data_IF_619308534550
#
_entry.id   IF_619308534550
#
_cell.length_a   1.000
_cell.length_b   1.000
_cell.length_c   1.000
_cell.angle_alpha   90.00
_cell.angle_beta   90.00
_cell.angle_gamma   90.00
#
_symmetry.space_group_name_H-M   'P 1'
#
loop_
_entity.id
_entity.type
_entity.pdbx_description
1 polymer ?
#
# COMPACT_ATOMS: atom_id res chain seq x y z
N UNK A 1 35.09 -55.00 -13.01
CA UNK A 1 34.33 -54.68 -11.50
C UNK A 1 34.43 -53.06 -11.62
N UNK A 2 33.87 -52.40 -11.79
CA UNK A 2 33.97 -50.69 -11.83
C UNK A 2 32.59 -50.33 -11.60
N UNK A 3 32.93 -49.94 -9.44
CA UNK A 3 32.40 -48.79 -8.79
C UNK A 3 32.14 -47.59 -9.22
N UNK A 4 31.33 -46.72 -9.50
CA UNK A 4 30.54 -46.15 -9.63
C UNK A 4 30.36 -45.13 -8.66
N UNK A 5 31.31 -44.59 -7.96
CA UNK A 5 31.08 -43.54 -6.62
C UNK A 5 30.59 -42.27 -7.74
N UNK A 6 28.31 -42.34 -7.37
CA UNK A 6 27.68 -41.09 -7.17
C UNK A 6 28.12 -40.06 -6.34
N UNK A 7 28.89 -38.51 -7.26
CA UNK A 7 28.35 -37.23 -6.05
C UNK A 7 27.50 -37.38 -5.80
N UNK A 8 27.19 -37.41 -4.57
CA UNK A 8 26.06 -36.94 -3.84
C UNK A 8 25.77 -35.36 -3.36
N UNK A 9 25.43 -34.35 -4.55
CA UNK A 9 25.18 -32.78 -4.41
C UNK A 9 24.69 -32.43 -3.12
N UNK A 10 25.61 -32.14 -2.30
CA UNK A 10 25.29 -31.43 -1.30
C UNK A 10 23.76 -30.12 -1.34
N UNK A 11 23.22 -30.61 -0.53
CA UNK A 11 21.82 -29.37 -0.70
C UNK A 11 22.56 -27.74 -0.33
N UNK A 12 22.16 -27.51 -1.26
CA UNK A 12 22.42 -25.64 -1.20
C UNK A 12 22.44 -24.99 0.57
N UNK A 13 23.48 -24.67 0.55
CA UNK A 13 23.31 -24.29 2.36
C UNK A 13 22.03 -22.92 2.80
N UNK A 14 21.03 -23.10 3.49
CA UNK A 14 20.20 -21.74 4.06
C UNK A 14 20.53 -20.67 3.23
N UNK A 15 21.45 -20.07 3.23
CA UNK A 15 21.99 -18.44 3.63
C UNK A 15 21.67 -18.13 1.68
N UNK A 16 22.48 -19.43 1.07
CA UNK A 16 22.61 -19.14 -0.39
C UNK A 16 21.06 -18.97 -1.29
N UNK A 17 20.38 -20.10 -0.25
CA UNK A 17 18.88 -20.14 -1.13
C UNK A 17 17.87 -18.59 -0.69
N UNK A 18 18.07 -18.15 0.34
CA UNK A 18 17.53 -16.71 1.01
C UNK A 18 18.43 -15.54 -0.01
N UNK A 19 19.52 -15.72 -0.65
CA UNK A 19 20.31 -14.99 -1.53
C UNK A 19 19.38 -14.93 -2.61
N UNK A 20 19.03 -16.07 -3.22
CA UNK A 20 18.33 -16.23 -4.65
C UNK A 20 16.82 -15.58 -4.60
N UNK A 21 16.39 -15.60 -3.21
CA UNK A 21 14.73 -15.12 -3.46
C UNK A 21 14.34 -13.78 -3.43
N UNK A 22 13.14 -13.81 -4.35
CA UNK A 22 13.58 -12.04 -5.12
C UNK A 22 12.46 -11.81 -3.91
N UNK A 23 12.35 -10.02 -3.95
CA UNK A 23 11.77 -9.14 -2.57
C UNK A 23 10.47 -8.42 -3.17
N UNK A 24 9.81 -7.74 -2.22
CA UNK A 24 8.68 -7.22 -2.73
C UNK A 24 8.91 -5.99 -1.62
N UNK A 25 8.93 -4.64 -1.58
CA UNK A 25 8.46 -3.56 -0.69
C UNK A 25 7.06 -3.17 -1.25
N UNK A 26 6.33 -3.44 -0.19
CA UNK A 26 4.97 -2.37 0.03
C UNK A 26 4.98 -1.54 0.82
N UNK A 27 4.36 -0.50 0.62
CA UNK A 27 4.12 0.48 1.43
C UNK A 27 3.74 1.65 1.63
N UNK A 28 2.88 1.98 2.61
CA UNK A 28 1.81 3.06 2.77
C UNK A 28 2.52 4.33 2.19
N UNK A 29 1.99 5.85 1.71
CA UNK A 29 3.22 7.12 1.59
C UNK A 29 2.59 7.92 2.40
N UNK A 30 1.65 8.40 2.77
CA UNK A 30 1.52 9.21 4.32
C UNK A 30 1.39 8.85 5.29
N UNK A 31 2.38 9.88 5.91
CA UNK A 31 3.34 9.37 7.25
C UNK A 31 4.16 7.88 7.10
N UNK A 32 4.38 7.62 5.76
CA UNK A 32 4.96 6.37 5.91
C UNK A 32 6.28 6.70 4.64
N UNK A 33 6.51 6.33 3.93
CA UNK A 33 7.55 6.86 2.42
C UNK A 33 7.60 8.23 2.32
N UNK A 34 6.60 9.20 2.63
CA UNK A 34 5.90 10.70 2.58
C UNK A 34 5.77 11.10 3.89
N UNK A 35 6.70 12.05 4.29
CA UNK A 35 6.98 12.96 5.86
C UNK A 35 5.10 13.29 5.45
N UNK A 36 4.48 13.47 6.46
CA UNK A 36 2.74 13.41 7.09
C UNK A 36 2.45 15.00 6.91
N UNK A 37 3.12 15.33 7.08
CA UNK A 37 2.86 17.63 6.70
C UNK A 37 3.78 17.94 5.24
N UNK A 38 5.06 17.67 5.40
CA UNK A 38 5.28 18.28 3.69
C UNK A 38 5.30 17.61 2.84
N UNK A 39 5.20 16.58 2.56
CA UNK A 39 5.30 15.49 1.37
C UNK A 39 6.42 14.69 1.03
N UNK A 40 7.42 15.42 1.74
CA UNK A 40 8.95 15.15 1.53
C UNK A 40 9.64 13.72 1.28
N UNK A 41 10.10 12.96 0.93
CA UNK A 41 10.52 11.53 0.69
C UNK A 41 12.36 11.77 0.41
N UNK A 42 13.14 12.84 0.96
CA UNK A 42 14.00 12.69 0.45
C UNK A 42 15.04 11.89 1.58
N UNK A 43 14.42 11.49 3.15
CA UNK A 43 15.51 10.59 4.20
C UNK A 43 15.27 9.05 3.28
N UNK A 44 14.45 8.98 2.22
CA UNK A 44 13.85 7.54 2.38
C UNK A 44 14.93 7.27 0.76
N UNK A 45 14.84 8.35 -0.13
CA UNK A 45 15.87 8.49 -1.43
C UNK A 45 17.33 7.57 -1.17
N UNK A 46 17.87 7.45 -0.48
CA UNK A 46 19.17 6.17 -0.49
C UNK A 46 18.73 4.68 -0.70
N UNK A 47 17.57 4.66 0.22
CA UNK A 47 16.82 3.36 0.03
C UNK A 47 16.29 2.85 -1.03
N UNK A 48 15.29 3.81 -1.46
CA UNK A 48 14.83 3.80 -2.77
C UNK A 48 15.84 3.48 -4.23
N UNK A 49 16.96 4.46 -3.86
CA UNK A 49 17.48 4.37 -5.41
C UNK A 49 18.67 2.42 -5.24
N UNK A 50 18.85 2.12 -4.14
CA UNK A 50 19.41 1.10 -3.50
C UNK A 50 18.57 -0.30 -4.40
N UNK A 51 17.13 -0.55 -3.97
CA UNK A 51 16.45 -0.71 -3.81
C UNK A 51 15.96 -1.34 -5.54
N UNK A 52 15.95 -0.13 -6.24
CA UNK A 52 16.12 0.06 -7.69
C UNK A 52 16.87 -0.67 -8.58
N UNK A 53 18.27 -0.28 -8.19
CA UNK A 53 19.40 -1.32 -8.50
C UNK A 53 19.82 -2.52 -8.24
N UNK A 54 19.00 -2.67 -7.10
CA UNK A 54 18.71 -4.38 -6.87
C UNK A 54 17.80 -4.78 -7.76
N UNK A 55 16.78 -4.10 -8.20
CA UNK A 55 15.59 -4.93 -9.04
C UNK A 55 14.85 -5.21 -8.42
N UNK A 56 14.50 -4.77 -6.91
CA UNK A 56 13.90 -4.91 -5.95
C UNK A 56 12.36 -4.01 -6.38
N UNK A 57 11.31 -4.25 -6.28
CA UNK A 57 10.13 -3.22 -6.00
C UNK A 57 9.68 -2.77 -4.99
N UNK A 58 9.01 -1.48 -5.46
CA UNK A 58 8.72 -0.52 -4.22
C UNK A 58 7.21 -0.21 -4.35
N UNK A 59 6.43 -0.97 -4.22
CA UNK A 59 5.02 -0.94 -4.32
C UNK A 59 3.98 0.25 -3.58
N UNK A 60 3.79 1.39 -3.81
CA UNK A 60 2.67 1.82 -3.17
C UNK A 60 1.04 1.78 -2.99
N UNK A 61 0.53 0.99 -1.44
CA UNK A 61 -0.08 0.94 -1.22
C UNK A 61 -1.04 2.06 -0.25
N UNK A 62 -1.93 2.92 -0.74
CA UNK A 62 -2.21 4.34 0.14
C UNK A 62 -3.35 4.30 0.07
N UNK A 63 -4.36 5.23 0.91
CA UNK A 63 -5.64 5.82 0.53
C UNK A 63 -5.67 6.96 -0.54
N UNK A 64 -4.70 7.21 -1.17
CA UNK A 64 -4.96 8.33 -2.25
C UNK A 64 -5.16 7.16 -3.55
N UNK A 65 -6.26 8.55 -4.15
CA UNK A 65 -6.18 8.51 -5.32
C UNK A 65 -5.91 7.36 -6.32
N UNK A 66 -6.22 7.27 -7.89
CA UNK A 66 -5.16 6.78 -8.60
C UNK A 66 -4.39 7.99 -8.99
N UNK A 67 -5.18 9.18 -9.14
CA UNK A 67 -4.73 10.23 -10.19
C UNK A 67 -3.84 11.05 -9.15
N UNK A 68 -3.30 11.02 -7.82
CA UNK A 68 -2.60 11.50 -6.98
C UNK A 68 -1.68 10.78 -6.61
N UNK A 69 -1.55 9.25 -6.87
CA UNK A 69 -0.37 8.50 -7.20
C UNK A 69 0.53 8.32 -8.22
N UNK A 70 -0.39 8.35 -9.87
CA UNK A 70 0.76 8.80 -10.71
C UNK A 70 1.73 9.65 -10.82
N UNK A 71 1.50 10.99 -10.45
CA UNK A 71 2.85 12.21 -10.42
C UNK A 71 3.71 11.56 -9.47
N UNK A 72 2.82 10.99 -8.30
CA UNK A 72 4.11 10.80 -7.09
C UNK A 72 5.05 9.57 -7.84
N UNK A 73 4.54 8.63 -8.79
CA UNK A 73 5.03 7.45 -8.66
C UNK A 73 6.29 7.88 -10.07
N UNK A 74 6.04 9.01 -10.82
CA UNK A 74 7.13 9.83 -11.51
C UNK A 74 7.72 10.25 -10.42
N UNK A 75 8.02 10.82 -9.87
CA UNK A 75 8.53 11.82 -8.66
C UNK A 75 9.61 10.90 -8.19
N UNK A 76 9.19 9.51 -7.59
CA UNK A 76 9.87 8.94 -6.89
C UNK A 76 10.95 7.59 -7.65
N UNK A 77 10.78 7.59 -8.88
CA UNK A 77 11.22 6.68 -9.65
C UNK A 77 10.61 5.50 -9.98
N UNK A 78 9.15 5.12 -9.22
CA UNK A 78 8.40 3.99 -9.33
C UNK A 78 7.41 3.66 -10.46
N UNK A 79 7.77 4.03 -11.40
CA UNK A 79 7.17 3.41 -12.88
C UNK A 79 6.64 2.37 -13.10
N UNK A 80 7.71 1.79 -13.29
CA UNK A 80 7.78 0.12 -13.08
C UNK A 80 7.44 -0.83 -12.14
N UNK A 81 6.73 0.00 -11.00
CA UNK A 81 5.91 -0.80 -10.32
C UNK A 81 4.60 -0.91 -10.44
N UNK A 82 3.88 -1.74 -9.70
CA UNK A 82 2.14 -1.54 -9.32
C UNK A 82 2.09 -0.72 -8.17
N UNK A 83 0.74 -0.54 -8.65
CA UNK A 83 0.74 0.44 -7.29
C UNK A 83 -0.77 0.11 -6.68
N UNK A 84 -1.17 -0.07 -5.47
CA UNK A 84 -3.06 -0.31 -4.77
C UNK A 84 -2.51 1.26 -3.92
N UNK A 85 -4.33 1.60 -4.68
CA UNK A 85 -5.31 2.99 -5.02
C UNK A 85 -6.09 2.98 -3.77
N UNK A 86 -6.84 4.01 -2.88
CA UNK A 86 -7.89 4.09 -2.48
C UNK A 86 -8.11 2.65 -1.23
N UNK A 87 -7.26 2.84 -0.87
CA UNK A 87 -7.30 1.53 0.26
C UNK A 87 -7.52 0.28 -0.51
N UNK A 88 -7.09 -0.44 -1.44
CA UNK A 88 -7.59 -2.18 -2.14
C UNK A 88 -8.20 -1.89 -3.10
N UNK A 89 -9.43 -0.39 -3.48
CA UNK A 89 -10.43 -0.69 -4.61
C UNK A 89 -9.39 -0.43 -5.77
N UNK A 90 -8.32 0.41 -5.90
CA UNK A 90 -7.98 0.56 -7.40
C UNK A 90 -6.46 -0.25 -7.42
N UNK A 91 -6.08 -1.18 -8.64
CA UNK A 91 -5.07 -2.03 -8.54
C UNK A 91 -4.60 -0.96 -10.09
N UNK A 92 -3.33 -0.56 -10.28
CA UNK A 92 -2.59 -0.34 -11.27
C UNK A 92 -1.42 -1.23 -11.60
N UNK A 93 -1.47 -1.73 -12.69
CA UNK A 93 -0.52 -2.58 -13.45
C UNK A 93 0.37 -2.08 -14.57
N UNK A 94 1.68 -2.04 -14.38
CA UNK A 94 2.18 -1.49 -15.35
C UNK A 94 2.59 -2.66 -16.41
N UNK A 95 3.13 -2.64 -17.59
CA UNK A 95 3.25 -4.06 -18.57
C UNK A 95 3.56 -4.84 -17.79
N UNK A 96 5.08 -5.03 -17.49
CA UNK A 96 5.69 -6.30 -16.58
C UNK A 96 5.07 -6.95 -15.62
N UNK A 97 3.76 -6.39 -15.48
CA UNK A 97 2.85 -6.95 -14.22
C UNK A 97 1.87 -7.33 -14.63
N UNK A 98 1.67 -7.26 -16.06
CA UNK A 98 0.08 -7.73 -16.91
C UNK A 98 0.20 -9.40 -17.28
N UNK A 99 -0.95 -10.55 -17.02
CA UNK A 99 -0.64 -11.31 -17.59
C UNK A 99 -1.27 -11.64 -19.04
N UNK A 100 -0.59 -12.01 -20.02
CA UNK A 100 -1.04 -11.71 -21.07
C UNK A 100 -2.58 -12.18 -21.91
N UNK A 101 -3.22 -13.77 -20.80
CA UNK A 101 -4.57 -13.93 -21.21
C UNK A 101 -5.52 -13.40 -20.05
N UNK A 102 -5.05 -12.93 -19.07
CA UNK A 102 -6.46 -12.22 -18.11
C UNK A 102 -6.21 -10.91 -18.11
N UNK A 103 -5.54 -9.83 -18.47
CA UNK A 103 -4.94 -8.37 -18.33
C UNK A 103 -5.14 -7.86 -19.87
N UNK A 104 -6.54 -7.42 -20.23
CA UNK A 104 -6.40 -6.25 -21.64
C UNK A 104 -6.01 -5.47 -21.13
N UNK A 105 -5.17 -4.89 -22.39
CA UNK A 105 -4.18 -3.61 -22.23
C UNK A 105 -5.49 -2.66 -21.95
N UNK A 106 -4.62 -1.47 -21.07
CA UNK A 106 -5.74 -0.48 -20.63
C UNK A 106 -6.05 0.29 -21.81
N UNK A 107 -7.05 1.10 -21.70
CA UNK A 107 -7.44 1.93 -23.22
C UNK A 107 -6.60 3.90 -22.73
N UNK A 108 -6.31 3.54 -21.22
CA UNK A 108 -5.41 4.79 -20.62
C UNK A 108 -4.22 5.25 -21.73
N UNK A 109 -3.58 6.02 -21.49
CA UNK A 109 -2.91 7.10 -22.09
C UNK A 109 -1.19 6.82 -21.35
N UNK A 110 -1.46 6.36 -20.15
CA UNK A 110 -0.06 5.90 -19.34
C UNK A 110 0.02 4.85 -19.12
N UNK A 111 -0.58 3.46 -20.35
CA UNK A 111 -0.12 2.17 -20.52
C UNK A 111 -0.29 1.33 -19.08
N UNK A 112 -1.04 1.57 -18.10
CA UNK A 112 -1.61 0.84 -17.15
C UNK A 112 -2.88 0.08 -17.13
N UNK A 113 -2.85 -1.30 -16.97
CA UNK A 113 -3.79 -1.79 -16.78
C UNK A 113 -4.73 -1.38 -14.89
N UNK A 114 -5.84 -0.99 -15.61
CA UNK A 114 -6.71 -0.85 -14.24
C UNK A 114 -7.31 -1.60 -13.83
N UNK A 115 -7.49 -1.86 -12.54
CA UNK A 115 -8.44 -2.93 -12.21
C UNK A 115 -8.67 -2.77 -10.82
N UNK A 116 -10.69 -2.36 -10.87
CA UNK A 116 -11.21 -1.92 -9.84
C UNK A 116 -11.85 -3.17 -9.25
N UNK A 117 -11.40 -3.32 -7.63
CA UNK A 117 -11.74 -4.09 -6.68
C UNK A 117 -13.32 -3.66 -5.73
N UNK A 118 -13.55 -2.70 -5.84
CA UNK A 118 -14.07 -2.36 -5.04
C UNK A 118 -15.83 -1.79 -6.16
N UNK A 119 -16.84 -1.31 -5.19
CA UNK A 119 -17.92 -1.23 -6.27
C UNK A 119 -17.62 0.55 -6.29
N UNK A 120 -18.39 0.77 -7.63
CA UNK A 120 -18.53 2.27 -7.99
C UNK A 120 -18.73 3.68 -7.12
N UNK A 121 -17.55 4.63 -6.84
CA UNK A 121 -18.03 5.38 -6.33
C UNK A 121 -19.41 6.52 -6.00
N UNK A 122 -20.03 5.90 -6.96
CA UNK A 122 -21.40 6.68 -6.99
C UNK A 122 -22.15 5.70 -6.63
N UNK A 123 -22.13 4.83 -6.57
CA UNK A 123 -22.78 3.73 -5.71
C UNK A 123 -22.82 3.97 -4.18
N UNK A 124 -21.64 3.81 -4.05
CA UNK A 124 -21.27 4.18 -2.50
C UNK A 124 -21.69 5.33 -1.80
N UNK A 125 -21.70 6.60 -2.72
CA UNK A 125 -22.58 7.67 -2.55
C UNK A 125 -23.89 7.65 -2.42
N UNK A 126 -24.44 6.95 -2.92
CA UNK A 126 -26.15 6.84 -3.11
C UNK A 126 -26.29 5.77 -2.13
N UNK A 127 -25.60 4.90 -1.06
CA UNK A 127 -26.02 4.15 -0.61
C UNK A 127 -25.38 4.86 1.13
N UNK A 128 -24.67 5.80 0.80
CA UNK A 128 -24.02 6.77 2.14
C UNK A 128 -25.52 7.73 2.73
N UNK A 129 -26.04 8.56 1.11
CA UNK A 129 -27.09 9.45 1.35
C UNK A 129 -28.31 8.46 2.14
N UNK A 130 -28.35 7.42 1.77
CA UNK A 130 -29.75 6.69 2.03
C UNK A 130 -29.35 6.16 3.79
N UNK A 131 -28.46 5.75 4.25
CA UNK A 131 -27.94 5.71 5.63
C UNK A 131 -27.97 6.91 6.15
N UNK A 132 -27.51 7.98 5.88
CA UNK A 132 -27.98 9.28 6.66
C UNK A 132 -28.72 9.52 7.05
N UNK A 133 -30.07 9.58 6.13
CA UNK A 133 -31.50 9.99 6.00
C UNK A 133 -31.96 8.64 7.12
N UNK A 134 -32.21 7.23 7.24
CA UNK A 134 -32.73 6.22 7.38
C UNK A 134 -32.51 6.12 9.26
N UNK A 135 -30.91 6.65 9.35
CA UNK A 135 -30.71 6.34 10.50
C UNK A 135 -29.78 7.77 11.46
N UNK A 136 -30.25 8.76 10.58
CA UNK A 136 -30.56 10.01 11.20
C UNK A 136 -29.24 10.49 11.67
N UNK A 137 -28.03 9.93 11.30
CA UNK A 137 -26.32 10.23 11.74
C UNK A 137 -26.36 11.51 10.43
N UNK A 138 -24.83 12.20 11.41
CA UNK A 138 -24.11 13.12 10.88
C UNK A 138 -22.58 13.03 10.41
N UNK A 139 -21.89 12.93 9.52
CA UNK A 139 -21.24 13.08 8.35
C UNK A 139 -21.18 14.02 7.24
N UNK A 140 -19.40 14.16 7.07
CA UNK A 140 -19.71 15.02 6.01
C UNK A 140 -19.01 13.88 4.85
N UNK A 141 -19.16 13.98 3.39
CA UNK A 141 -18.35 13.44 2.92
C UNK A 141 -17.16 14.32 2.10
N UNK A 142 -16.08 13.42 1.81
CA UNK A 142 -15.37 14.34 0.54
C UNK A 142 -15.79 15.15 -0.42
N UNK A 143 -16.46 14.59 -1.03
CA UNK A 143 -17.33 14.98 -2.04
C UNK A 143 -17.88 16.25 -1.79
N UNK A 144 -18.51 16.45 -0.84
CA UNK A 144 -19.39 17.46 -0.59
C UNK A 144 -18.94 18.82 0.22
N UNK A 145 -17.25 18.67 0.68
CA UNK A 145 -16.62 19.70 0.97
C UNK A 145 -16.19 20.78 -0.41
N UNK A 146 -16.20 21.81 -0.53
CA UNK A 146 -15.70 22.88 -1.10
C UNK A 146 -14.24 22.91 -1.26
N UNK A 147 -13.08 23.11 -2.16
CA UNK A 147 -11.64 23.35 -2.67
C UNK A 147 -11.02 23.81 -0.83
N UNK A 148 -11.44 24.72 -0.65
CA UNK A 148 -10.49 25.51 0.44
C UNK A 148 -10.95 24.62 2.06
N UNK A 149 -11.98 23.97 1.97
CA UNK A 149 -12.42 23.19 3.15
C UNK A 149 -11.20 22.05 3.11
N UNK A 150 -11.23 21.47 1.58
CA UNK A 150 -10.13 20.54 1.88
C UNK A 150 -8.78 20.93 2.26
N UNK A 151 -8.79 21.41 1.40
CA UNK A 151 -7.49 22.42 1.91
C UNK A 151 -6.94 22.38 3.11
N UNK A 152 -7.87 23.20 3.68
CA UNK A 152 -7.87 23.39 5.29
C UNK A 152 -7.14 22.28 5.93
N UNK A 153 -8.34 21.44 5.21
CA UNK A 153 -7.94 19.67 6.32
C UNK A 153 -7.26 19.01 5.66
N UNK A 154 -6.43 18.84 4.75
CA UNK A 154 -5.62 18.08 3.85
C UNK A 154 -4.37 18.99 4.17
N UNK A 155 -3.90 20.08 4.24
CA UNK A 155 -2.62 20.93 3.22
C UNK A 155 -2.34 20.88 2.10
N UNK A 156 -3.38 20.06 1.41
CA UNK A 156 -2.83 20.08 -0.56
C UNK A 156 -3.26 20.96 -0.91
N UNK A 157 -2.54 21.52 -2.11
CA UNK A 157 -2.68 22.78 -2.85
C UNK A 157 -3.93 22.66 -3.89
N UNK A 158 -3.68 23.50 -4.56
CA UNK A 158 -5.25 23.21 -5.42
C UNK A 158 -4.80 21.99 -6.25
N UNK A 159 -4.15 21.67 -6.55
CA UNK A 159 -4.44 20.56 -7.70
C UNK A 159 -4.22 19.36 -7.18
N UNK A 160 -3.26 19.19 -5.87
CA UNK A 160 -3.54 17.96 -4.85
C UNK A 160 -5.34 17.79 -4.74
N UNK A 161 -5.80 18.39 -4.33
CA UNK A 161 -6.85 18.58 -3.64
C UNK A 161 -8.18 18.15 -4.80
N UNK A 162 -7.74 18.83 -6.07
CA UNK A 162 -8.61 18.41 -7.27
C UNK A 162 -8.06 16.93 -7.59
N UNK A 163 -7.07 16.18 -7.40
CA UNK A 163 -6.71 14.78 -7.82
C UNK A 163 -7.53 14.17 -6.58
N UNK A 164 -7.42 14.47 -5.26
CA UNK A 164 -7.73 13.53 -3.70
C UNK A 164 -8.95 13.40 -4.41
N UNK A 165 -9.75 14.32 -5.32
CA UNK A 165 -11.61 14.29 -5.70
C UNK A 165 -12.05 13.23 -6.37
N UNK A 166 -11.02 12.60 -7.40
CA UNK A 166 -10.74 12.02 -8.05
C UNK A 166 -11.06 10.72 -7.98
N UNK A 167 -11.85 9.89 -6.85
CA UNK A 167 -12.28 9.01 -6.53
C UNK A 167 -12.80 7.89 -7.60
N UNK A 168 -12.24 6.71 -7.87
CA UNK A 168 -12.76 5.47 -8.27
C UNK A 168 -14.01 4.28 -7.53
N UNK A 169 -13.42 4.05 -6.16
CA UNK A 169 -14.33 3.18 -5.81
C UNK A 169 -14.19 3.24 -4.17
N UNK A 170 -14.29 4.48 -3.60
CA UNK A 170 -13.65 5.09 -2.03
C UNK A 170 -14.37 6.58 -1.91
N UNK A 171 -14.95 6.42 -0.99
CA UNK A 171 -15.70 7.89 0.04
C UNK A 171 -14.99 8.28 1.12
N UNK A 172 -13.86 9.07 1.18
CA UNK A 172 -13.79 9.69 2.54
C UNK A 172 -14.42 10.03 2.96
N UNK A 173 -14.99 10.28 4.57
CA UNK A 173 -15.57 11.22 5.32
C UNK A 173 -15.35 11.57 6.28
N UNK A 174 -15.74 12.85 7.13
CA UNK A 174 -15.63 13.47 8.55
C UNK A 174 -17.32 12.43 9.06
N UNK A 175 -16.56 12.00 10.15
CA UNK A 175 -17.67 11.72 11.49
C UNK A 175 -18.29 12.90 12.00
N UNK A 176 -19.93 13.04 12.52
CA UNK A 176 -20.06 14.10 13.12
C UNK A 176 -20.49 14.02 14.38
N UNK A 177 -21.19 12.42 14.45
CA UNK A 177 -21.89 11.87 15.62
C UNK A 177 -20.97 11.00 16.77
N UNK A 178 -22.30 10.24 17.16
CA UNK A 178 -21.89 9.29 18.66
C UNK A 178 -20.76 8.48 18.50
N UNK A 179 -20.23 7.63 19.29
CA UNK A 179 -19.88 6.07 18.49
C UNK A 179 -21.07 5.06 19.10
N UNK A 180 -21.70 5.51 19.23
CA UNK A 180 -22.69 4.21 18.98
C UNK A 180 -23.69 4.37 17.76
N UNK A 181 -23.99 5.34 17.35
CA UNK A 181 -24.30 5.77 15.83
C UNK A 181 -23.48 5.60 14.78
N UNK A 182 -22.04 5.45 15.18
CA UNK A 182 -21.11 4.69 14.44
C UNK A 182 -21.30 3.06 14.24
N UNK A 183 -21.13 2.60 15.35
CA UNK A 183 -21.12 1.61 15.21
C UNK A 183 -22.88 0.71 14.02
N UNK A 184 -23.56 1.56 14.65
CA UNK A 184 -25.07 0.97 13.76
C UNK A 184 -24.97 2.03 12.72
N UNK A 185 -24.14 2.50 12.08
CA UNK A 185 -23.90 2.87 10.40
C UNK A 185 -22.89 2.06 9.86
N UNK A 186 -22.07 1.20 10.40
CA UNK A 186 -20.76 0.86 10.23
C UNK A 186 -21.84 -0.86 9.87
N UNK A 187 -22.72 -1.17 10.80
CA UNK A 187 -23.40 -2.86 10.21
C UNK A 187 -23.80 -2.83 9.35
N UNK A 188 -24.70 -1.29 9.48
CA UNK A 188 -25.90 -1.21 7.69
C UNK A 188 -25.10 -0.93 6.51
N UNK A 189 -24.03 -0.53 6.76
CA UNK A 189 -22.44 -0.62 5.25
C UNK A 189 -22.33 -1.79 5.00
N UNK A 190 -22.48 -2.56 6.18
CA UNK A 190 -22.11 -3.96 5.95
C UNK A 190 -23.12 -4.99 4.98
N UNK A 191 -23.77 -4.55 6.15
CA UNK A 191 -25.53 -5.24 5.20
C UNK A 191 -25.36 -5.01 3.62
N UNK A 192 -25.24 -3.94 3.31
CA UNK A 192 -24.93 -3.30 2.62
C UNK A 192 -23.56 -3.71 1.08
N UNK A 193 -23.06 -4.58 1.64
CA UNK A 193 -21.34 -4.87 1.39
C UNK A 193 -20.44 -4.08 0.83
N UNK A 194 -20.84 -3.24 2.24
CA UNK A 194 -19.60 -1.71 2.32
C UNK A 194 -19.09 -1.96 3.77
N UNK A 195 -17.84 -1.42 3.54
CA UNK A 195 -16.97 -1.59 4.98
C UNK A 195 -16.43 0.28 5.29
N UNK A 196 -16.63 0.20 6.25
CA UNK A 196 -15.85 1.85 6.80
C UNK A 196 -14.37 1.45 7.78
N UNK A 197 -13.40 1.98 7.23
CA UNK A 197 -11.88 2.23 7.54
C UNK A 197 -11.80 3.35 8.48
N UNK A 198 -10.98 3.12 9.28
CA UNK A 198 -10.42 4.44 9.73
C UNK A 198 -8.84 4.75 9.67
N UNK A 199 -9.22 5.49 8.87
CA UNK A 199 -7.54 6.39 7.92
C UNK A 199 -6.88 6.77 9.76
N UNK A 200 -6.16 8.16 8.66
CA UNK A 200 -5.38 9.12 9.94
C UNK A 200 -6.53 9.85 10.10
N UNK A 201 -6.80 10.57 9.08
CA UNK A 201 -7.90 11.72 8.76
C UNK A 201 -9.58 11.69 8.60
N UNK A 202 -9.69 10.93 8.16
CA UNK A 202 -10.70 10.46 7.52
C UNK A 202 -11.36 8.57 7.81
N UNK A 203 -12.64 8.82 8.13
CA UNK A 203 -13.15 7.33 7.58
C UNK A 203 -13.24 7.46 5.87
N UNK A 204 -12.60 6.01 5.94
CA UNK A 204 -13.15 5.76 4.07
C UNK A 204 -14.03 4.08 3.94
N UNK A 205 -15.11 4.49 3.19
CA UNK A 205 -16.28 3.82 2.74
C UNK A 205 -15.66 3.30 1.59
N UNK A 206 -15.54 1.96 1.31
CA UNK A 206 -14.93 1.06 0.21
C UNK A 206 -16.17 -0.41 0.53
N UNK A 207 -15.79 -1.03 -0.75
CA UNK A 207 -16.83 -2.36 -1.07
C UNK A 207 -16.05 -3.10 0.30
N UNK A 208 -16.75 -3.98 0.80
CA UNK A 208 -16.67 -4.93 1.64
C UNK A 208 -15.28 -5.75 0.90
N UNK A 209 -15.29 -6.02 -0.06
CA UNK A 209 -13.90 -7.41 -0.85
C UNK A 209 -13.20 -6.31 -0.93
N UNK A 210 -12.47 -5.10 -0.77
CA UNK A 210 -11.96 -4.49 -0.85
C UNK A 210 -11.33 -4.19 0.31
N UNK A 211 -9.43 -4.35 0.68
CA UNK A 211 -8.98 -3.88 1.52
C UNK A 211 -6.91 -3.65 0.73
N UNK A 212 -6.34 -2.81 1.73
CA UNK A 212 -4.92 -2.83 1.85
C UNK A 212 -4.69 -4.40 1.39
N UNK A 213 -4.82 -5.08 2.71
CA UNK A 213 -4.35 -6.83 2.96
C UNK A 213 -4.78 -7.42 1.47
N UNK A 214 -5.98 -7.83 1.45
CA UNK A 214 -6.65 -8.54 -0.10
C UNK A 214 -5.76 -8.04 -1.24
N UNK A 215 -5.46 -6.55 -1.41
CA UNK A 215 -4.64 -6.37 -2.62
C UNK A 215 -3.57 -6.42 -2.84
N UNK A 216 -2.75 -6.69 -1.58
CA UNK A 216 -1.60 -7.23 -1.50
C UNK A 216 -1.36 -8.25 -1.09
N UNK A 217 -2.25 -9.42 -1.13
CA UNK A 217 -2.33 -10.79 -1.31
C UNK A 217 -2.41 -10.84 -2.36
N UNK A 218 -3.21 -10.65 -3.26
CA UNK A 218 -3.63 -10.35 -4.76
C UNK A 218 -2.56 -10.08 -5.68
N UNK A 219 -1.13 -9.16 -5.04
CA UNK A 219 -0.46 -8.68 -5.77
C UNK A 219 1.02 -9.68 -5.69
N UNK A 220 1.33 -9.94 -4.62
CA UNK A 220 1.82 -11.43 -4.00
C UNK A 220 1.75 -12.53 -4.81
N UNK A 221 0.31 -13.10 -4.85
CA UNK A 221 0.11 -14.04 -5.82
C UNK A 221 0.26 -13.83 -7.47
N UNK A 222 -0.22 -12.45 -7.89
CA UNK A 222 -0.16 -12.58 -9.55
C UNK A 222 2.28 -12.32 -9.64
N UNK A 223 2.50 -12.02 -8.44
CA UNK A 223 4.50 -11.95 -8.82
C UNK A 223 4.68 -13.08 -8.53
N UNK A 224 4.09 -14.19 -7.93
CA UNK A 224 4.37 -15.41 -8.02
C UNK A 224 4.02 -16.18 -8.97
N UNK A 225 2.87 -15.70 -9.96
CA UNK A 225 2.69 -16.41 -11.11
C UNK A 225 3.11 -15.93 -11.98
N UNK A 226 3.37 -15.00 -12.30
CA UNK A 226 4.32 -14.13 -13.22
C UNK A 226 5.72 -14.62 -13.49
N UNK A 227 6.68 -14.76 -12.38
CA UNK A 227 8.13 -15.14 -12.40
C UNK A 227 8.25 -16.45 -11.43
N UNK A 228 7.28 -17.22 -11.14
CA UNK A 228 7.33 -18.60 -10.81
C UNK A 228 7.76 -19.22 -9.70
N UNK A 229 8.07 -17.80 -8.78
CA UNK A 229 8.62 -17.90 -7.54
C UNK A 229 8.13 -16.88 -6.31
N UNK A 230 7.88 -17.30 -5.04
CA UNK A 230 7.56 -16.37 -4.35
C UNK A 230 7.86 -15.18 -3.71
N UNK A 231 8.11 -13.96 -3.33
CA UNK A 231 8.99 -13.63 -3.07
C UNK A 231 8.94 -13.24 -1.16
N UNK A 232 10.32 -12.43 -1.02
CA UNK A 232 10.11 -12.15 0.57
C UNK A 232 9.77 -10.60 0.31
N UNK A 233 8.25 -10.64 1.34
CA UNK A 233 7.71 -9.28 1.24
C UNK A 233 7.80 -8.95 2.29
N UNK A 234 8.02 -7.20 2.48
CA UNK A 234 8.49 -6.27 3.73
C UNK A 234 7.13 -5.10 2.96
N UNK A 235 6.47 -5.15 4.35
CA UNK A 235 5.31 -4.03 4.50
C UNK A 235 6.02 -2.97 5.15
N UNK A 236 5.27 -1.89 5.20
CA UNK A 236 5.77 -0.60 5.72
C UNK A 236 4.63 0.28 5.70
N UNK A 237 4.07 0.58 6.99
CA UNK A 237 2.50 1.60 7.53
C UNK A 237 2.77 2.70 8.50
N UNK A 238 1.71 3.29 8.97
CA UNK A 238 1.73 3.81 10.08
C UNK A 238 0.33 4.13 10.47
N UNK A 239 -0.84 3.85 10.18
CA UNK A 239 -1.77 3.94 9.78
C UNK A 239 -2.87 2.56 10.62
N UNK A 240 -4.00 2.47 11.22
CA UNK A 240 -5.33 1.30 11.39
C UNK A 240 -5.02 0.87 10.19
N UNK A 241 -5.20 1.39 8.66
CA UNK A 241 -5.53 0.86 7.50
C UNK A 241 -4.43 0.51 6.75
N UNK A 242 -3.30 0.47 7.55
CA UNK A 242 -2.11 -0.68 7.15
C UNK A 242 -2.25 -2.04 7.60
N UNK A 243 -2.91 -2.15 8.84
CA UNK A 243 -3.10 -3.15 9.49
C UNK A 243 -3.17 -4.57 9.00
N UNK A 244 -4.16 -4.57 7.98
CA UNK A 244 -4.29 -5.63 7.07
C UNK A 244 -3.67 -6.19 6.13
N UNK A 245 -2.42 -5.09 5.54
CA UNK A 245 -0.86 -5.07 5.01
C UNK A 245 -0.17 -5.75 5.08
N UNK A 246 0.12 -5.18 6.78
CA UNK A 246 0.83 -5.91 7.21
C UNK A 246 1.10 -6.85 7.80
N UNK A 247 -0.59 -7.57 7.98
CA UNK A 247 -0.24 -9.01 8.37
C UNK A 247 -0.69 -10.61 7.29
N UNK A 248 -0.20 -9.03 6.20
CA UNK A 248 -0.16 -10.22 5.10
C UNK A 248 1.34 -10.80 4.03
N UNK A 249 2.34 -9.75 4.70
CA UNK A 249 3.76 -10.04 4.25
C UNK A 249 4.60 -10.68 5.58
N UNK A 250 5.56 -11.04 5.25
CA UNK A 250 6.96 -11.88 5.47
C UNK A 250 7.36 -11.04 6.80
N UNK A 251 7.89 -10.05 6.38
CA UNK A 251 8.00 -8.89 7.70
C UNK A 251 7.91 -7.42 7.80
N UNK A 252 6.77 -7.22 9.01
CA UNK A 252 6.25 -5.97 9.05
C UNK A 252 7.33 -4.98 9.51
N UNK A 253 6.51 -3.52 9.19
CA UNK A 253 7.51 -2.90 9.72
C UNK A 253 6.36 -1.50 9.99
N UNK A 254 6.18 -1.31 11.37
CA UNK A 254 5.54 -0.05 11.82
C UNK A 254 6.10 1.38 12.10
N UNK A 255 5.75 1.95 11.07
CA UNK A 255 6.04 3.47 11.20
C UNK A 255 5.77 3.97 12.44
N UNK A 256 6.21 4.82 12.90
CA UNK A 256 6.04 5.80 13.73
C UNK A 256 5.17 6.50 13.62
N UNK A 257 4.14 6.56 13.87
CA UNK A 257 2.83 7.96 13.42
C UNK A 257 2.55 9.07 14.15
N UNK A 258 2.34 9.91 13.62
CA UNK A 258 1.81 11.39 13.58
C UNK A 258 0.38 11.26 14.99
N UNK A 259 0.06 9.89 14.47
CA UNK A 259 -1.47 10.19 15.48
C UNK A 259 -1.13 9.20 16.66
N UNK A 260 -1.84 9.25 17.81
CA UNK A 260 -2.04 7.95 18.71
C UNK A 260 -2.99 7.17 18.68
N UNK A 261 -3.35 6.58 17.28
CA UNK A 261 -3.96 5.41 17.11
C UNK A 261 -3.43 4.26 17.05
N UNK A 262 -3.90 3.27 17.90
CA UNK A 262 -2.57 2.13 17.70
C UNK A 262 -2.04 1.16 16.51
N UNK A 263 -1.62 0.59 15.91
CA UNK A 263 -1.53 0.06 14.94
C UNK A 263 -0.80 -1.01 15.20
N UNK A 264 -1.76 -2.35 15.64
CA UNK A 264 -1.19 -3.67 16.50
C UNK A 264 -1.12 -4.56 15.21
N UNK A 265 -0.90 -5.22 14.35
CA UNK A 265 -0.94 -5.94 13.26
C UNK A 265 -0.61 -7.35 14.02
N UNK A 266 -1.12 -8.36 13.54
CA UNK A 266 -1.26 -9.50 14.42
C UNK A 266 0.19 -10.46 13.48
N UNK A 267 1.42 -10.07 13.98
CA UNK A 267 2.55 -11.22 13.37
C UNK A 267 3.60 -11.23 13.67
N UNK A 268 4.18 -12.06 13.53
CA UNK A 268 5.37 -12.50 14.17
C UNK A 268 7.02 -12.02 13.61
N UNK A 269 7.14 -11.11 12.54
CA UNK A 269 7.89 -10.85 11.68
C UNK A 269 7.87 -8.87 12.02
N UNK A 270 7.47 -8.34 13.26
CA UNK A 270 7.15 -6.91 13.21
C UNK A 270 8.49 -6.67 13.99
N UNK A 271 9.09 -5.19 13.01
CA UNK A 271 9.80 -3.71 13.62
C UNK A 271 9.28 -2.57 13.56
N UNK A 272 9.08 -2.21 14.74
CA UNK A 272 8.79 -0.78 15.39
C UNK A 272 9.64 0.28 15.44
N UNK A 273 9.68 1.40 14.06
CA UNK A 273 10.23 2.09 14.41
C UNK A 273 10.36 3.60 15.22
N UNK A 274 11.76 4.06 15.98
CA UNK A 274 11.60 5.34 16.74
C UNK A 274 11.57 6.34 16.25
N UNK A 275 11.84 6.60 14.45
CA UNK A 275 11.75 7.62 13.81
C UNK A 275 10.52 7.71 13.06
N UNK A 276 10.02 8.62 12.78
CA UNK A 276 8.24 9.07 11.89
C UNK A 276 9.19 9.08 10.74
N UNK A 277 7.98 8.73 9.75
CA UNK A 277 7.82 9.49 8.08
C UNK A 277 8.66 8.62 7.27
N UNK A 278 9.58 9.04 6.43
CA UNK A 278 10.84 8.70 5.58
C UNK A 278 11.49 8.55 6.22
N UNK A 279 11.90 8.98 7.61
CA UNK A 279 13.26 8.32 8.41
C UNK A 279 12.84 6.97 9.22
N UNK A 280 11.86 6.50 9.33
CA UNK A 280 11.35 5.68 10.12
C UNK A 280 11.37 4.56 8.87
N UNK A 281 10.91 4.95 7.44
CA UNK A 281 10.75 4.03 6.69
C UNK A 281 12.18 3.65 6.47
N UNK A 282 13.39 4.73 6.42
CA UNK A 282 14.72 3.93 5.93
C UNK A 282 15.04 3.34 7.06
N UNK A 283 14.87 3.51 8.55
CA UNK A 283 15.07 2.74 9.64
C UNK A 283 14.60 1.21 9.77
N UNK A 284 13.61 1.22 9.21
CA UNK A 284 12.93 -0.41 8.79
C UNK A 284 13.32 -1.19 8.09
N UNK A 285 13.46 0.20 7.11
CA UNK A 285 14.02 -1.05 5.71
C UNK A 285 15.14 -1.35 5.99
N UNK A 286 16.24 -0.75 6.32
CA UNK A 286 17.59 -0.99 7.02
C UNK A 286 17.85 -2.24 8.57
N UNK A 287 16.67 -1.95 9.39
CA UNK A 287 16.58 -2.73 10.17
C UNK A 287 16.39 -4.40 9.63
N UNK A 288 15.83 -4.64 8.54
CA UNK A 288 15.39 -6.15 7.78
C UNK A 288 16.20 -6.44 6.58
N UNK A 289 16.99 -4.88 6.05
CA UNK A 289 17.86 -5.22 4.63
C UNK A 289 19.38 -4.79 5.19
N UNK A 290 19.14 -4.12 5.65
CA UNK A 290 20.66 -3.11 5.77
C UNK A 290 21.85 -3.52 6.55
N UNK A 291 22.16 -5.06 6.83
CA UNK A 291 23.22 -5.80 7.13
C UNK A 291 23.06 -6.91 7.77
N UNK A 292 23.89 -8.01 7.95
CA UNK A 292 23.80 -8.97 8.48
C UNK A 292 23.14 -10.45 8.15
N UNK A 293 23.15 -11.51 8.29
CA UNK A 293 23.20 -12.77 7.63
C UNK A 293 21.46 -12.84 6.69
N UNK A 294 20.56 -11.98 6.83
CA UNK A 294 19.79 -11.59 5.71
C UNK A 294 19.44 -10.30 4.81
N UNK A 295 20.64 -9.35 5.34
CA UNK A 295 20.95 -7.91 4.47
C UNK A 295 20.98 -8.24 3.07
N UNK A 296 20.75 -7.37 2.44
CA UNK A 296 21.32 -6.81 0.84
C UNK A 296 22.70 -6.96 0.55
N UNK A 297 23.34 -8.40 0.15
CA UNK A 297 25.15 -8.10 -0.43
C UNK A 297 25.16 -7.08 -0.86
N UNK A 298 26.16 -6.12 -0.20
CA UNK A 298 27.19 -5.15 -1.17
C UNK A 298 27.39 -5.87 -2.35
N UNK A 299 27.33 -5.40 -3.58
CA UNK A 299 27.56 -6.15 -4.62
C UNK A 299 28.90 -5.25 -4.83
N UNK A 300 29.86 -5.58 -4.67
CA UNK A 300 31.19 -5.07 -4.14
C UNK A 300 31.86 -4.15 -5.91
N UNK A 301 32.20 -3.06 -5.25
CA UNK A 301 32.87 -2.56 -6.61
C UNK A 301 33.81 -3.03 -7.18
N UNK A 302 33.62 -3.58 -8.26
CA UNK A 302 34.68 -3.70 -9.22
C UNK A 302 35.27 -2.51 -9.46
N UNK A 303 36.50 -2.90 -8.52
CA UNK A 303 37.86 -1.68 -9.04
C UNK A 303 38.18 -2.03 -10.03
N UNK A 304 38.43 -0.81 -11.06
CA UNK A 304 38.96 -0.79 -12.66
C UNK A 304 39.98 -1.52 -12.71
#
# INVERSE_FOLDING_TARGET
MNTGLSRLSSPATSGEALALQPRLVLTDLDGSLLDHHSYDASPAKPWLTRLRQLGIPVIPVTSKTRAEVSPLREALGLTDSPFIAENGAVIGLPQAWCHARLDRPGNGTDGLVIKHVSVDVGLIRARLNVWRERLGVSFTCMSELTLEELKSLTGLDNDGVRLARLREGSEPLIWQDSDTALESFRAALEGDGLRLLRGGRFWHVIGLSADKGSAVEWLIQRFTSLRGRQPLSMGLGDGPNDISMLEMVDQAVVIRGCHDLPVEPRTAALYRTQASGPVGWAEGVNYWWGGGDGGLADSGAVSA
#
